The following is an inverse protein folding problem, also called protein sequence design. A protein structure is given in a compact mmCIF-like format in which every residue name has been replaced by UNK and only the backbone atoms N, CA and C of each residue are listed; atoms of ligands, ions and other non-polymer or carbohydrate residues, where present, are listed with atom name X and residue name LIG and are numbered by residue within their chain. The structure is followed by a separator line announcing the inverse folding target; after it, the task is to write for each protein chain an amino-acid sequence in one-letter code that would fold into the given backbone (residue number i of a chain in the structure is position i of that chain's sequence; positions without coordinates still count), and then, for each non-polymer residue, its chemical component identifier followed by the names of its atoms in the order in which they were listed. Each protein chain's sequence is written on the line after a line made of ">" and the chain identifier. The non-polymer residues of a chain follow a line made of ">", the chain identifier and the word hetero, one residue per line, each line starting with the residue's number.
data_IF_878296862297
#
_entry.id   IF_878296862297
#
_cell.length_a   1.000
_cell.length_b   1.000
_cell.length_c   1.000
_cell.angle_alpha   90.00
_cell.angle_beta   90.00
_cell.angle_gamma   90.00
#
_symmetry.space_group_name_H-M   'P 1'
#
loop_
_entity.id
_entity.type
_entity.pdbx_description
1 polymer ?
#
# COMPACT_ATOMS: atom_id res chain seq x y z
N UNK A 1 -4.73 1.04 23.21
CA UNK A 1 -4.00 0.92 22.26
C UNK A 1 -3.25 -0.64 22.00
N UNK A 2 -3.88 -1.47 21.14
CA UNK A 2 -2.98 -2.63 20.49
C UNK A 2 -1.48 -2.46 20.02
N UNK A 3 -0.38 -3.14 20.64
CA UNK A 3 0.29 -3.11 20.12
C UNK A 3 0.84 -3.40 18.92
N UNK A 4 1.86 -2.80 17.94
CA UNK A 4 2.14 -2.96 16.79
C UNK A 4 2.18 -4.65 16.32
N UNK A 5 3.21 -4.47 17.21
CA UNK A 5 3.49 -6.77 17.20
C UNK A 5 2.12 -7.49 17.26
N UNK A 6 1.05 -6.72 18.02
CA UNK A 6 -0.20 -7.42 17.79
C UNK A 6 -1.11 -7.79 16.84
N UNK A 7 -0.60 -6.75 15.97
CA UNK A 7 -1.82 -6.78 13.92
C UNK A 7 -0.69 -7.04 13.62
N UNK A 8 0.84 -6.96 12.99
CA UNK A 8 1.16 -7.30 12.10
C UNK A 8 1.29 -8.54 11.99
N UNK A 9 1.28 -8.77 9.87
CA UNK A 9 0.95 -9.85 9.25
C UNK A 9 2.20 -10.79 9.55
N UNK A 10 1.83 -12.00 9.89
CA UNK A 10 3.21 -12.65 10.39
C UNK A 10 2.96 -14.32 9.71
N UNK A 11 3.69 -14.81 8.90
CA UNK A 11 4.20 -16.19 8.97
C UNK A 11 5.14 -16.87 9.64
N UNK A 12 5.56 -17.67 9.93
CA UNK A 12 6.29 -18.47 10.47
C UNK A 12 7.16 -18.89 9.67
N UNK A 13 8.51 -19.20 9.97
CA UNK A 13 9.82 -19.72 8.95
C UNK A 13 9.84 -21.08 8.55
N UNK A 14 9.39 -20.82 7.25
CA UNK A 14 9.06 -22.47 6.77
C UNK A 14 10.45 -23.41 7.44
N UNK A 15 9.81 -24.54 8.11
CA UNK A 15 10.90 -25.63 8.44
C UNK A 15 12.10 -25.94 7.13
N UNK A 16 13.30 -25.72 7.96
CA UNK A 16 14.66 -26.19 7.21
C UNK A 16 14.95 -25.12 6.40
N UNK A 17 14.35 -23.57 6.23
CA UNK A 17 14.89 -22.27 5.56
C UNK A 17 16.20 -21.54 6.21
N UNK A 18 17.50 -21.35 5.58
CA UNK A 18 18.17 -21.28 6.22
C UNK A 18 18.25 -19.75 6.08
N UNK A 19 17.35 -19.04 5.59
CA UNK A 19 17.61 -17.61 4.86
C UNK A 19 17.36 -16.69 6.37
N UNK A 20 17.97 -15.32 6.07
CA UNK A 20 17.83 -14.26 7.22
C UNK A 20 15.79 -14.03 6.76
N UNK A 21 15.50 -13.91 5.89
CA UNK A 21 13.94 -13.39 5.85
C UNK A 21 13.59 -14.63 4.51
N UNK A 22 12.02 -14.75 4.90
CA UNK A 22 11.45 -15.33 3.86
C UNK A 22 10.19 -14.63 3.37
N UNK A 23 10.10 -15.91 2.71
CA UNK A 23 8.71 -14.67 1.58
C UNK A 23 7.44 -15.58 2.45
N UNK A 24 6.56 -14.57 2.19
CA UNK A 24 5.22 -15.35 2.41
C UNK A 24 4.64 -16.25 1.18
N UNK A 25 4.24 -17.35 1.85
CA UNK A 25 3.89 -18.52 1.33
C UNK A 25 2.92 -18.27 0.09
N UNK A 26 1.95 -17.26 0.17
CA UNK A 26 0.57 -17.04 -0.31
C UNK A 26 1.20 -15.73 -1.29
N UNK A 27 2.20 -14.99 -1.42
CA UNK A 27 2.26 -14.18 -2.45
C UNK A 27 2.03 -14.65 -3.97
N UNK A 28 1.61 -13.28 -4.74
CA UNK A 28 1.06 -11.77 -4.29
C UNK A 28 -0.34 -11.55 -3.40
N UNK A 29 0.07 -10.31 -2.88
CA UNK A 29 -1.25 -10.56 -1.83
C UNK A 29 -2.44 -9.25 -2.10
N UNK A 30 -1.60 -8.63 -3.70
CA UNK A 30 -2.44 -7.95 -4.04
C UNK A 30 -2.27 -8.27 -5.61
N UNK A 31 -3.27 -8.89 -6.36
CA UNK A 31 -3.57 -9.00 -7.57
C UNK A 31 -3.32 -8.34 -8.59
N UNK A 32 -3.08 -7.96 -9.88
CA UNK A 32 -2.51 -7.34 -11.04
C UNK A 32 -3.88 -6.40 -11.48
N UNK A 33 -4.70 -6.88 -11.32
CA UNK A 33 -5.86 -6.38 -11.42
C UNK A 33 -6.87 -6.23 -10.77
N UNK A 34 -6.54 -5.74 -9.40
CA UNK A 34 -7.54 -5.84 -8.09
C UNK A 34 -8.46 -4.78 -8.06
N UNK A 35 -8.15 -3.27 -8.74
CA UNK A 35 -8.98 -2.24 -9.45
C UNK A 35 -9.28 -2.40 -10.41
N UNK A 36 -10.45 -2.33 -11.41
CA UNK A 36 -10.97 -1.93 -12.22
C UNK A 36 -10.16 -1.41 -13.44
N UNK A 37 -9.45 -0.25 -13.28
CA UNK A 37 -8.21 0.39 -13.86
C UNK A 37 -6.85 0.16 -13.82
N UNK A 38 -6.66 -1.16 -12.96
CA UNK A 38 -5.52 -1.65 -13.04
C UNK A 38 -4.65 -2.51 -14.16
N UNK A 39 -3.36 -1.98 -14.68
CA UNK A 39 -2.92 -2.88 -15.42
C UNK A 39 -1.95 -3.41 -14.40
N UNK A 40 -1.10 -2.81 -13.80
CA UNK A 40 -0.45 -3.07 -12.39
C UNK A 40 -0.56 -2.15 -10.92
N UNK A 41 -0.11 -3.62 -9.85
CA UNK A 41 -0.13 -2.44 -8.75
C UNK A 41 1.35 -3.36 -7.86
N UNK A 42 2.00 -2.30 -7.41
CA UNK A 42 3.30 -2.46 -6.78
C UNK A 42 3.75 -1.09 -6.24
N UNK A 43 4.90 -1.50 -5.17
CA UNK A 43 5.54 -0.02 -4.70
C UNK A 43 4.50 0.69 -3.93
N UNK A 44 3.64 -0.03 -2.99
CA UNK A 44 3.36 0.70 -1.77
C UNK A 44 3.80 1.12 -0.65
N UNK A 45 3.59 2.09 -0.23
CA UNK A 45 3.44 2.37 1.00
C UNK A 45 2.36 1.72 2.17
N UNK A 46 2.38 1.27 3.02
CA UNK A 46 1.99 0.98 4.28
C UNK A 46 2.36 1.19 5.64
N UNK A 47 1.39 1.83 6.43
CA UNK A 47 1.47 1.78 8.16
C UNK A 47 0.11 1.69 8.55
N UNK A 48 0.51 1.75 9.89
CA UNK A 48 -0.71 1.04 11.26
C UNK A 48 -1.16 2.55 11.05
N UNK A 49 -2.76 2.55 11.07
CA UNK A 49 -3.74 3.00 10.90
C UNK A 49 -5.09 2.97 11.56
N UNK A 50 -5.31 3.54 12.35
CA UNK A 50 -6.67 3.32 13.72
C UNK A 50 -6.79 1.65 14.33
N UNK A 51 -7.38 0.93 13.84
CA UNK A 51 -8.01 -0.12 13.71
C UNK A 51 -7.24 -1.51 13.07
N UNK A 52 -6.93 -1.14 12.00
CA UNK A 52 -5.74 -2.18 11.33
C UNK A 52 -4.28 -1.05 10.83
N UNK A 53 -4.86 -0.95 9.00
CA UNK A 53 -3.55 -0.43 8.39
C UNK A 53 -4.24 0.26 7.46
N UNK A 54 -3.78 1.23 6.87
CA UNK A 54 -3.67 2.52 5.59
C UNK A 54 -2.52 2.09 4.84
N UNK A 55 -2.74 2.34 3.39
CA UNK A 55 -1.77 2.34 2.66
C UNK A 55 -1.89 3.51 1.23
N UNK A 56 -0.58 3.86 0.36
CA UNK A 56 -0.76 4.28 -0.53
C UNK A 56 -0.37 3.62 -1.67
N UNK A 57 -0.96 3.12 -2.47
CA UNK A 57 -0.93 2.34 -3.46
C UNK A 57 -0.46 2.91 -5.20
N UNK A 58 0.61 2.94 -5.65
CA UNK A 58 1.09 3.15 -7.03
C UNK A 58 -0.04 2.21 -7.72
N UNK A 59 -0.69 2.28 -8.65
CA UNK A 59 -1.38 1.44 -9.84
C UNK A 59 -1.38 2.57 -10.93
N UNK A 60 -0.49 1.15 -11.84
CA UNK A 60 -0.22 1.60 -13.30
C UNK A 60 -2.03 1.46 -14.11
N UNK A 61 -2.18 2.38 -14.71
CA UNK A 61 -3.45 2.09 -15.67
C UNK A 61 -3.66 0.83 -17.07
N UNK A 62 -3.93 0.90 -17.79
CA UNK A 62 -4.51 -0.26 -18.84
C UNK A 62 -3.40 0.77 -19.75
N UNK A 63 -3.39 1.93 -19.61
CA UNK A 63 -2.41 2.73 -20.47
C UNK A 63 -0.99 3.34 -20.17
N UNK A 64 -0.67 1.95 -18.95
CA UNK A 64 0.69 2.50 -18.19
C UNK A 64 1.00 3.47 -17.74
N UNK A 65 -0.76 4.45 -17.44
CA UNK A 65 -0.18 6.26 -16.65
C UNK A 65 0.11 5.39 -15.43
N UNK A 66 0.99 6.12 -14.33
CA UNK A 66 0.98 5.99 -13.03
C UNK A 66 0.48 7.09 -12.52
N UNK A 67 -0.34 6.67 -11.46
CA UNK A 67 -0.97 7.14 -10.27
C UNK A 67 -0.89 6.53 -8.85
N UNK A 68 -1.13 7.41 -7.91
CA UNK A 68 -1.29 6.53 -6.47
C UNK A 68 -2.86 6.94 -5.99
N UNK A 69 -3.26 5.70 -5.13
CA UNK A 69 -4.56 5.20 -4.57
C UNK A 69 -4.26 5.15 -3.15
N UNK A 70 -5.28 5.63 -2.31
CA UNK A 70 -5.65 5.41 -1.12
C UNK A 70 -5.96 3.78 -1.09
N UNK A 71 -5.70 2.89 -0.36
CA UNK A 71 -6.58 1.48 0.08
C UNK A 71 -6.25 1.18 1.91
N UNK A 72 -7.23 0.29 2.59
CA UNK A 72 -7.02 0.23 3.46
C UNK A 72 -7.57 -1.47 3.98
N UNK A 73 -6.79 -2.29 4.71
CA UNK A 73 -6.70 -3.45 5.35
C UNK A 73 -6.65 -3.48 6.81
N UNK A 74 -7.69 -4.93 7.28
CA UNK A 74 -7.59 -4.81 8.57
C UNK A 74 -7.11 -6.07 9.42
N UNK A 75 -5.46 -6.26 8.26
CA UNK A 75 -5.09 -7.46 8.67
C UNK A 75 -3.50 -7.69 7.79
N UNK A 76 -3.54 -6.18 6.81
CA UNK A 76 -2.36 -6.11 6.17
C UNK A 76 -1.82 -7.03 4.71
N UNK A 77 -2.94 -7.76 4.80
CA UNK A 77 -3.03 -9.05 3.68
C UNK A 77 -4.00 -8.47 2.48
N UNK A 78 -5.30 -8.56 3.05
CA UNK A 78 -6.39 -8.54 2.68
C UNK A 78 -6.27 -6.84 2.07
N UNK A 79 -6.39 -6.27 1.30
CA UNK A 79 -6.48 -5.03 0.96
C UNK A 79 -8.03 -4.33 -0.20
N UNK A 80 -8.81 -3.41 0.60
CA UNK A 80 -9.67 -2.59 -0.32
C UNK A 80 -9.16 -1.34 -0.76
N UNK A 81 -8.86 -0.89 -2.17
CA UNK A 81 -7.90 -0.71 -2.29
C UNK A 81 -8.91 0.95 -3.37
N UNK A 82 -9.00 1.92 -2.93
CA UNK A 82 -9.92 3.38 -4.05
C UNK A 82 -9.74 2.81 -5.02
N UNK A 83 -10.94 3.08 -5.78
CA UNK A 83 -10.92 3.22 -7.67
C UNK A 83 -10.64 4.17 -8.44
N UNK A 84 -10.29 5.28 -7.43
CA UNK A 84 -10.26 6.35 -8.06
C UNK A 84 -9.04 6.99 -6.98
N UNK A 85 -7.80 7.57 -7.71
CA UNK A 85 -6.52 8.26 -7.81
C UNK A 85 -6.97 9.05 -6.02
N UNK A 86 -5.83 9.31 -5.65
CA UNK A 86 -5.80 10.45 -4.97
C UNK A 86 -5.87 11.85 -5.25
N UNK A 87 -6.54 12.39 -5.06
CA UNK A 87 -6.98 14.07 -5.27
C UNK A 87 -6.99 14.94 -4.62
N UNK A 88 -5.39 15.37 -4.90
CA UNK A 88 -4.19 16.25 -3.98
C UNK A 88 -5.27 17.47 -3.68
N UNK A 89 -5.14 18.33 -2.64
CA UNK A 89 -5.38 19.47 -2.35
C UNK A 89 -4.15 20.33 -2.70
N UNK A 90 -4.60 21.83 -2.47
CA UNK A 90 -3.76 22.83 -2.54
C UNK A 90 -2.96 22.94 -0.77
N UNK A 91 -1.18 22.59 -0.78
CA UNK A 91 -0.97 22.73 0.73
C UNK A 91 -0.45 23.76 0.65
N UNK A 92 0.85 23.84 0.81
CA UNK A 92 1.53 25.36 0.73
C UNK A 92 2.16 25.31 -0.73
N UNK A 93 1.54 24.95 -1.64
CA UNK A 93 2.15 25.13 -2.95
C UNK A 93 0.99 25.14 -4.05
N UNK A 94 0.25 25.97 -4.70
CA UNK A 94 -0.55 25.60 -5.68
C UNK A 94 -0.33 24.84 -7.18
N UNK A 95 0.85 24.46 -7.32
CA UNK A 95 1.16 23.04 -7.85
C UNK A 95 0.45 21.90 -7.67
N UNK A 96 -0.42 21.07 -8.02
CA UNK A 96 -1.11 20.48 -7.74
C UNK A 96 -1.69 18.80 -8.76
N UNK A 97 -1.13 19.17 -9.78
CA UNK A 97 -0.94 18.21 -11.20
C UNK A 97 0.20 17.97 -10.84
N UNK A 98 0.44 16.47 -11.13
CA UNK A 98 1.89 15.97 -11.45
C UNK A 98 1.36 14.88 -12.55
N UNK A 99 1.54 14.69 -13.71
CA UNK A 99 1.62 13.92 -14.73
C UNK A 99 2.14 12.17 -14.00
N UNK A 100 2.92 12.22 -13.52
CA UNK A 100 3.38 11.15 -12.63
C UNK A 100 3.41 11.17 -11.47
N UNK A 101 2.45 10.30 -10.81
CA UNK A 101 2.48 10.30 -9.59
C UNK A 101 2.62 8.44 -9.15
N UNK A 102 3.88 8.00 -8.40
CA UNK A 102 4.17 7.06 -8.04
C UNK A 102 5.12 6.73 -6.90
N UNK A 103 5.36 4.91 -5.96
CA UNK A 103 6.73 5.23 -5.82
C UNK A 103 6.13 5.80 -4.39
N UNK A 104 4.89 5.89 -4.06
CA UNK A 104 4.90 6.58 -2.16
C UNK A 104 5.84 5.53 -1.49
N UNK A 105 6.33 6.94 -0.41
CA UNK A 105 6.65 6.75 0.87
C UNK A 105 5.86 7.12 1.91
N UNK A 106 5.59 6.72 3.37
CA UNK A 106 4.14 7.06 3.94
C UNK A 106 5.41 6.80 5.19
N UNK A 107 4.90 8.05 6.19
CA UNK A 107 5.39 8.01 7.47
C UNK A 107 4.71 8.86 8.34
N UNK A 108 4.63 8.81 9.99
CA UNK A 108 4.05 9.12 10.88
C UNK A 108 4.75 10.13 11.64
N UNK A 109 5.15 11.33 11.63
CA UNK A 109 5.58 12.33 12.27
C UNK A 109 4.79 13.07 13.04
N UNK A 110 4.73 13.37 14.53
CA UNK A 110 4.54 13.74 15.26
C UNK A 110 2.78 14.15 15.30
N UNK A 111 2.16 14.80 14.37
CA UNK A 111 0.49 14.92 14.35
C UNK A 111 -0.03 13.94 13.45
N UNK A 112 0.65 13.69 12.12
CA UNK A 112 0.25 13.65 11.22
C UNK A 112 1.04 12.26 10.41
#
# INVERSE_FOLDING_TARGET
>A
MKSIKDILPWEERPVGCKDVMWRYSKNPIIDRYHIPTSNSIFNSAVVPFEDGFAGVFRCDNKAVQMNIFAGFSKDGINWEINHEPIKFEAGNTEMIESEYKYDPRVTWIEDR
#
